data_IF_176151866258
#
_entry.id   IF_176151866258
#
_cell.length_a   1.000
_cell.length_b   1.000
_cell.length_c   1.000
_cell.angle_alpha   90.00
_cell.angle_beta   90.00
_cell.angle_gamma   90.00
#
_symmetry.space_group_name_H-M   'P 1'
#
loop_
_entity.id
_entity.type
_entity.pdbx_description
1 polymer ?
#
# COMPACT_ATOMS: atom_id res chain seq x y z
N UNK A 1 37.28 -10.37 20.34
CA UNK A 1 36.00 -11.44 19.30
C UNK A 1 35.61 -10.55 18.44
N UNK A 2 35.28 -10.60 17.12
CA UNK A 2 34.99 -9.93 16.36
C UNK A 2 33.65 -10.59 16.72
N UNK A 3 32.44 -10.22 16.80
CA UNK A 3 30.91 -10.38 16.45
C UNK A 3 30.22 -10.35 14.88
N UNK A 4 30.43 -11.45 14.40
CA UNK A 4 29.84 -11.03 12.84
C UNK A 4 28.81 -10.46 12.91
N UNK A 5 29.09 -9.16 11.03
CA UNK A 5 27.98 -8.67 11.65
C UNK A 5 26.49 -9.15 11.31
N UNK A 6 25.34 -8.64 11.48
CA UNK A 6 24.23 -9.45 11.48
C UNK A 6 23.96 -9.26 10.43
N UNK A 7 23.27 -10.24 9.70
CA UNK A 7 22.98 -10.65 8.10
C UNK A 7 21.24 -9.83 7.92
N UNK A 8 20.92 -9.86 7.29
CA UNK A 8 19.86 -8.79 6.82
C UNK A 8 18.79 -9.20 7.65
N UNK A 9 18.27 -9.84 7.53
CA UNK A 9 16.93 -10.44 8.03
C UNK A 9 16.87 -10.48 9.98
N UNK A 10 18.20 -10.41 10.42
CA UNK A 10 18.36 -9.54 11.49
C UNK A 10 18.45 -7.89 12.09
N UNK A 11 18.66 -7.51 10.91
CA UNK A 11 18.81 -6.06 10.96
C UNK A 11 17.74 -5.35 11.03
N UNK A 12 16.41 -6.65 9.65
CA UNK A 12 15.52 -6.37 9.12
C UNK A 12 14.13 -6.40 11.06
N UNK A 13 14.70 -7.78 11.82
CA UNK A 13 14.07 -7.85 12.57
C UNK A 13 14.27 -6.74 13.99
N UNK A 14 15.32 -6.33 13.90
CA UNK A 14 16.12 -5.34 14.97
C UNK A 14 15.08 -3.82 14.60
N UNK A 15 14.84 -3.96 13.47
CA UNK A 15 14.28 -2.42 12.55
C UNK A 15 13.01 -2.60 13.23
N UNK A 16 12.14 -3.88 12.98
CA UNK A 16 10.83 -3.59 13.15
C UNK A 16 10.33 -2.90 14.54
N UNK A 17 10.64 -3.48 15.79
CA UNK A 17 9.77 -2.77 17.30
C UNK A 17 10.17 -1.70 17.08
N UNK A 18 11.15 -0.66 16.75
CA UNK A 18 11.40 0.77 16.60
C UNK A 18 10.89 1.29 15.19
N UNK A 19 10.25 0.67 14.57
CA UNK A 19 10.12 1.30 13.19
C UNK A 19 8.11 1.53 13.49
N UNK A 20 7.59 0.67 14.62
CA UNK A 20 6.05 0.30 14.84
C UNK A 20 6.37 1.42 15.93
N UNK A 21 7.04 1.86 16.58
CA UNK A 21 6.63 2.49 18.10
C UNK A 21 7.13 3.92 17.57
N UNK A 22 7.89 4.22 16.77
CA UNK A 22 7.77 5.27 16.16
C UNK A 22 6.67 5.85 15.04
N UNK A 23 6.13 5.27 14.01
CA UNK A 23 5.11 5.26 13.98
C UNK A 23 3.92 5.81 14.39
N UNK A 24 3.93 4.62 15.74
CA UNK A 24 2.31 4.94 16.74
C UNK A 24 2.48 6.27 16.81
N UNK A 25 3.44 7.35 16.73
CA UNK A 25 3.51 8.88 17.21
C UNK A 25 3.68 9.81 16.14
N UNK A 26 3.97 9.61 14.88
CA UNK A 26 4.41 10.10 13.89
C UNK A 26 3.71 9.92 12.48
N UNK A 27 2.54 8.79 12.53
CA UNK A 27 2.02 8.32 11.50
C UNK A 27 1.22 9.52 10.94
N UNK A 28 1.35 9.92 9.58
CA UNK A 28 0.53 10.96 9.35
C UNK A 28 -1.22 10.90 8.93
N UNK A 29 -1.68 11.98 9.32
CA UNK A 29 -2.88 11.71 9.75
C UNK A 29 -4.18 12.03 8.50
N UNK A 30 -4.32 11.05 7.63
CA UNK A 30 -4.90 10.59 6.45
C UNK A 30 -6.33 10.02 6.26
N UNK A 31 -7.17 10.88 5.93
CA UNK A 31 -8.26 10.26 5.19
C UNK A 31 -8.64 8.77 5.01
N UNK A 32 -8.06 8.48 4.26
CA UNK A 32 -7.98 7.14 4.16
C UNK A 32 -7.15 6.14 5.55
N UNK A 33 -6.92 6.65 6.33
CA UNK A 33 -6.43 5.91 7.64
C UNK A 33 -7.06 6.06 8.49
N UNK A 34 -7.90 4.72 8.53
CA UNK A 34 -9.02 4.76 10.19
C UNK A 34 -7.70 3.92 11.37
N UNK A 35 -8.02 5.12 12.00
CA UNK A 35 -7.03 4.32 13.33
C UNK A 35 -7.34 2.91 13.48
N UNK A 36 -6.55 1.64 13.29
CA UNK A 36 -6.58 0.42 13.60
C UNK A 36 -6.60 0.55 15.08
N UNK A 37 -8.16 -0.39 15.58
CA UNK A 37 -8.44 -0.70 16.74
C UNK A 37 -8.29 -2.48 16.56
N UNK A 38 -8.25 -3.08 18.03
CA UNK A 38 -7.98 -4.33 18.12
C UNK A 38 -9.35 -5.09 17.66
N UNK A 39 -10.15 -4.14 17.41
CA UNK A 39 -11.55 -4.86 17.06
C UNK A 39 -12.10 -4.28 15.42
N UNK A 40 -11.47 -3.58 14.52
CA UNK A 40 -11.67 -2.63 13.58
C UNK A 40 -10.68 -2.08 12.00
N UNK A 41 -10.70 -3.31 11.80
CA UNK A 41 -9.62 -2.75 10.19
C UNK A 41 -10.62 -1.85 9.53
N UNK A 42 -9.56 -1.07 8.35
CA UNK A 42 -10.09 -0.89 7.57
C UNK A 42 -10.96 -1.12 6.58
N UNK A 43 -12.02 -0.80 5.83
CA UNK A 43 -12.70 -1.05 4.71
C UNK A 43 -11.86 -1.45 3.55
N UNK A 44 -11.50 -2.58 3.26
CA UNK A 44 -10.77 -2.69 1.98
C UNK A 44 -10.87 -1.77 0.78
N UNK A 45 -12.35 -1.82 0.89
CA UNK A 45 -12.65 -1.04 -0.73
C UNK A 45 -12.01 0.98 -0.43
N UNK A 46 -12.33 0.92 0.82
CA UNK A 46 -11.45 2.33 1.35
C UNK A 46 -10.13 2.51 0.50
N UNK A 47 -9.66 1.59 1.55
CA UNK A 47 -7.55 1.14 0.80
C UNK A 47 -7.52 1.51 -0.15
N UNK A 48 -8.34 0.02 -0.88
CA UNK A 48 -8.22 0.12 -2.42
C UNK A 48 -8.02 1.47 -3.33
N UNK A 49 -9.52 2.13 -3.20
CA UNK A 49 -9.49 3.37 -4.02
C UNK A 49 -8.60 4.34 -3.65
N UNK A 50 -8.07 4.57 -2.30
CA UNK A 50 -7.07 5.49 -1.94
C UNK A 50 -5.32 5.00 -2.59
N UNK A 51 -5.21 3.87 -2.36
CA UNK A 51 -4.28 3.42 -3.41
C UNK A 51 -4.13 3.50 -4.52
N UNK A 52 -5.39 3.27 -5.33
CA UNK A 52 -4.93 3.40 -6.91
C UNK A 52 -4.93 4.79 -6.88
N UNK A 53 -5.69 6.30 -6.59
CA UNK A 53 -5.51 7.86 -6.34
C UNK A 53 -4.32 7.86 -6.25
N UNK A 54 -3.23 7.40 -5.28
CA UNK A 54 -1.91 7.71 -4.39
C UNK A 54 -1.06 7.10 -5.78
N UNK A 55 -1.43 6.75 -6.88
CA UNK A 55 -0.36 5.77 -7.65
C UNK A 55 0.17 7.20 -8.77
N UNK A 56 1.24 7.34 -8.25
CA UNK A 56 1.87 8.86 -9.05
C UNK A 56 1.01 9.79 -8.92
N UNK A 57 0.44 10.62 -7.82
CA UNK A 57 -0.51 11.60 -7.61
C UNK A 57 0.16 12.04 -5.87
N UNK A 58 0.12 13.23 -6.14
CA UNK A 58 0.59 13.77 -4.69
C UNK A 58 -0.59 13.54 -3.24
N UNK A 59 -0.19 13.41 -2.62
CA UNK A 59 -0.89 13.26 -0.92
C UNK A 59 -2.26 14.37 -0.82
N UNK A 60 -1.86 15.36 -0.92
CA UNK A 60 -2.63 16.78 -0.70
C UNK A 60 -3.43 17.05 -1.97
N UNK A 61 -3.60 16.31 -3.11
CA UNK A 61 -4.05 16.44 -4.17
C UNK A 61 -5.30 14.90 -3.69
N UNK A 62 -5.27 14.27 -3.87
CA UNK A 62 -6.02 12.70 -3.70
C UNK A 62 -6.73 13.61 -2.41
N UNK A 63 -6.76 14.19 -1.08
CA UNK A 63 -7.24 14.24 -0.11
C UNK A 63 -8.90 14.73 -0.32
N UNK A 64 -8.52 15.41 -1.48
CA UNK A 64 -10.48 16.09 -1.65
C UNK A 64 -11.20 15.45 -2.74
N UNK A 65 -10.34 14.60 -3.73
CA UNK A 65 -10.84 13.30 -4.74
C UNK A 65 -11.25 12.33 -3.78
N UNK A 66 -10.62 11.81 -3.03
CA UNK A 66 -11.01 10.95 -2.51
C UNK A 66 -12.29 10.74 -1.68
N UNK A 67 -12.41 11.81 -0.97
CA UNK A 67 -14.12 12.64 -0.42
C UNK A 67 -14.69 12.32 -1.21
N UNK A 68 -14.73 13.09 -2.08
CA UNK A 68 -15.68 13.27 -3.56
C UNK A 68 -15.94 11.99 -4.19
N UNK A 69 -15.32 10.97 -3.94
CA UNK A 69 -15.39 9.90 -5.29
C UNK A 69 -16.13 9.25 -4.21
N UNK A 70 -15.78 8.46 -2.82
CA UNK A 70 -16.59 7.86 -1.86
C UNK A 70 -17.74 8.26 -1.77
N UNK A 71 -18.34 9.89 -1.59
CA UNK A 71 -19.65 10.08 -1.48
C UNK A 71 -20.59 9.83 -2.67
N UNK A 72 -19.73 9.59 -4.25
CA UNK A 72 -20.99 9.32 -5.36
C UNK A 72 -20.57 7.72 -5.55
N UNK A 73 -19.41 6.95 -5.20
CA UNK A 73 -19.40 6.05 -5.42
C UNK A 73 -19.17 5.29 -3.70
N UNK A 74 -19.66 5.02 -2.77
CA UNK A 74 -19.67 4.75 -1.33
C UNK A 74 -19.08 2.86 -1.31
N UNK A 75 -19.54 2.30 -2.14
CA UNK A 75 -19.26 0.82 -2.10
C UNK A 75 -18.83 -0.02 -4.07
N UNK A 76 -18.62 -1.26 -3.61
CA UNK A 76 -18.33 -1.58 -4.80
C UNK A 76 -19.32 -1.74 -5.92
N UNK A 77 -20.37 -2.10 -5.14
CA UNK A 77 -21.89 -1.98 -6.43
C UNK A 77 -21.81 -0.75 -6.98
N UNK A 78 -22.06 0.31 -6.23
CA UNK A 78 -22.04 1.49 -6.59
C UNK A 78 -20.81 1.83 -8.32
N UNK A 79 -19.89 1.59 -7.56
CA UNK A 79 -18.72 1.95 -8.75
C UNK A 79 -18.87 1.00 -9.57
N UNK A 80 -19.38 -0.22 -9.57
CA UNK A 80 -19.54 -1.37 -10.55
C UNK A 80 -20.58 -0.85 -11.48
N UNK A 81 -21.57 0.27 -11.21
CA UNK A 81 -22.63 0.45 -11.96
C UNK A 81 -22.85 2.19 -12.30
N UNK A 82 -21.37 2.35 -11.94
CA UNK A 82 -21.17 3.80 -12.72
C UNK A 82 -21.59 4.25 -13.79
N UNK A 83 -22.33 5.06 -13.87
CA UNK A 83 -21.83 6.01 -15.78
C UNK A 83 -20.20 5.99 -15.69
N UNK A 84 -20.12 6.36 -17.11
CA UNK A 84 -18.76 5.82 -17.62
C UNK A 84 -18.15 7.73 -17.43
N UNK A 85 -19.46 9.05 -17.83
CA UNK A 85 -19.38 10.40 -17.96
C UNK A 85 -18.90 10.32 -16.72
N UNK A 86 -19.76 9.70 -15.53
CA UNK A 86 -19.72 10.56 -14.03
C UNK A 86 -18.47 9.92 -13.52
N UNK A 87 -17.89 8.91 -13.67
CA UNK A 87 -16.27 8.23 -13.04
C UNK A 87 -15.43 9.25 -13.95
N UNK A 88 -15.50 9.99 -14.86
CA UNK A 88 -14.74 10.16 -15.75
C UNK A 88 -14.41 11.59 -15.08
N UNK A 89 -15.46 12.39 -14.92
CA UNK A 89 -15.97 13.99 -14.27
C UNK A 89 -15.22 13.29 -13.17
N UNK A 90 -15.29 12.55 -11.83
CA UNK A 90 -14.83 12.60 -10.95
C UNK A 90 -13.22 12.56 -10.58
N UNK A 91 -13.24 11.68 -11.78
CA UNK A 91 -11.58 11.58 -11.83
C UNK A 91 -10.56 12.60 -12.48
N UNK A 92 -11.29 13.64 -13.26
CA UNK A 92 -10.75 14.62 -14.28
C UNK A 92 -9.78 15.47 -13.24
N UNK A 93 -8.17 15.71 -13.61
CA UNK A 93 -7.43 16.34 -12.71
C UNK A 93 -6.68 15.33 -12.48
N UNK A 94 -7.06 14.17 -11.71
CA UNK A 94 -6.15 13.14 -10.77
C UNK A 94 -4.61 12.96 -12.39
N UNK A 95 -5.57 13.03 -13.49
CA UNK A 95 -4.79 12.53 -14.75
C UNK A 95 -4.50 10.45 -14.85
N UNK A 96 -3.96 9.56 -15.47
CA UNK A 96 -3.65 8.28 -15.76
C UNK A 96 -5.06 7.58 -15.49
N UNK A 97 -5.68 8.20 -16.59
CA UNK A 97 -7.33 7.60 -16.88
C UNK A 97 -7.57 6.50 -16.76
N UNK A 98 -6.68 5.39 -17.29
CA UNK A 98 -6.27 4.00 -17.06
C UNK A 98 -6.62 3.47 -15.95
N UNK A 99 -6.23 4.63 -14.92
CA UNK A 99 -6.48 3.58 -12.97
C UNK A 99 -8.29 3.73 -12.76
N UNK A 100 -9.23 4.67 -13.54
CA UNK A 100 -10.29 5.05 -13.02
C UNK A 100 -11.11 3.81 -14.12
N UNK A 101 -10.52 3.59 -15.53
CA UNK A 101 -11.01 2.66 -15.92
C UNK A 101 -11.01 1.00 -15.38
N UNK A 102 -9.44 0.72 -15.07
CA UNK A 102 -9.30 -0.36 -14.50
C UNK A 102 -10.26 -0.52 -12.43
N UNK A 103 -10.34 0.48 -12.41
CA UNK A 103 -10.78 0.36 -10.88
C UNK A 103 -12.54 -0.15 -10.93
N UNK A 104 -13.32 0.87 -12.35
CA UNK A 104 -14.82 0.33 -12.39
C UNK A 104 -14.74 -1.26 -12.96
N UNK A 105 -13.63 -2.12 -13.72
CA UNK A 105 -13.54 -3.26 -14.16
C UNK A 105 -13.50 -3.73 -13.29
N UNK A 106 -12.68 -3.51 -12.19
CA UNK A 106 -12.63 -4.77 -10.77
C UNK A 106 -13.44 -4.46 -9.93
N UNK A 107 -14.58 -3.67 -10.02
CA UNK A 107 -15.33 -3.72 -9.00
C UNK A 107 -16.54 -4.41 -9.76
N UNK A 108 -16.72 -4.47 -11.52
CA UNK A 108 -17.36 -5.19 -12.04
C UNK A 108 -16.94 -6.68 -12.01
N UNK A 109 -15.75 -7.06 -11.96
CA UNK A 109 -15.28 -8.32 -11.50
C UNK A 109 -15.63 -8.69 -9.89
N UNK A 110 -15.32 -8.16 -9.18
CA UNK A 110 -15.96 -7.95 -7.56
C UNK A 110 -17.41 -8.99 -7.65
N UNK A 111 -18.15 -7.68 -8.02
CA UNK A 111 -19.78 -8.07 -8.18
C UNK A 111 -19.86 -9.93 -9.09
N UNK A 112 -19.62 -9.77 -10.17
CA UNK A 112 -19.63 -10.90 -10.61
C UNK A 112 -18.71 -12.23 -9.87
N UNK A 113 -17.51 -12.18 -9.65
CA UNK A 113 -17.16 -13.35 -9.34
C UNK A 113 -16.82 -13.70 -8.02
N UNK A 114 -17.08 -12.61 -7.26
CA UNK A 114 -17.03 -12.64 -5.36
C UNK A 114 -18.43 -11.94 -5.03
N UNK A 115 -19.63 -11.81 -5.83
CA UNK A 115 -20.60 -11.78 -5.33
C UNK A 115 -20.86 -10.06 -4.47
N UNK A 116 -20.38 -9.47 -5.21
CA UNK A 116 -19.87 -8.36 -4.59
C UNK A 116 -19.09 -7.57 -2.93
N UNK A 117 -18.53 -8.91 -2.66
CA UNK A 117 -17.66 -9.27 -1.28
C UNK A 117 -16.24 -8.70 -1.80
N UNK A 118 -15.57 -7.82 -1.29
CA UNK A 118 -14.12 -8.04 -1.42
C UNK A 118 -13.52 -8.80 -1.27
N UNK A 119 -12.35 -9.44 -2.10
CA UNK A 119 -12.09 -10.64 -2.35
C UNK A 119 -10.71 -10.75 -0.59
N UNK A 120 -10.84 -11.99 -0.33
CA UNK A 120 -10.64 -11.78 0.92
C UNK A 120 -9.10 -12.37 1.22
N UNK A 121 -8.19 -12.55 0.10
CA UNK A 121 -6.81 -12.73 -0.10
C UNK A 121 -5.44 -12.37 -0.89
N UNK A 122 -4.72 -12.47 -0.70
CA UNK A 122 -3.49 -11.10 -1.34
C UNK A 122 -3.67 -11.93 -3.14
N UNK A 123 -3.54 -13.45 -3.05
CA UNK A 123 -3.76 -13.89 -4.67
C UNK A 123 -5.33 -13.75 -5.38
N UNK A 124 -6.45 -13.59 -4.49
CA UNK A 124 -7.53 -12.91 -5.35
C UNK A 124 -7.64 -11.89 -5.41
N UNK A 125 -7.09 -11.01 -4.70
CA UNK A 125 -6.81 -9.48 -5.04
C UNK A 125 -6.38 -9.27 -6.43
N UNK A 126 -4.73 -9.56 -5.59
CA UNK A 126 -3.51 -9.87 -7.22
C UNK A 126 -4.33 -10.00 -8.49
N UNK A 127 -5.62 -10.89 -8.22
CA UNK A 127 -6.09 -11.38 -10.00
C UNK A 127 -7.06 -10.19 -10.45
N UNK A 128 -7.32 -9.21 -10.09
CA UNK A 128 -8.15 -8.16 -10.49
C UNK A 128 -7.01 -7.44 -11.45
N UNK A 129 -7.94 -6.48 -12.22
CA UNK A 129 -7.79 -5.51 -13.18
C UNK A 129 -6.86 -4.14 -12.73
N UNK A 130 -5.66 -4.04 -12.87
CA UNK A 130 -5.13 -2.91 -12.68
C UNK A 130 -4.64 -3.08 -11.20
N UNK A 131 -4.37 -4.11 -10.57
CA UNK A 131 -4.15 -4.51 -9.34
C UNK A 131 -2.69 -5.19 -9.20
N UNK A 132 -1.69 -4.67 -8.97
CA UNK A 132 -0.13 -4.72 -9.28
C UNK A 132 0.23 -5.67 -7.59
N UNK A 133 1.54 -6.23 -7.57
CA UNK A 133 2.16 -6.72 -6.41
C UNK A 133 1.83 -5.72 -5.21
N UNK A 134 2.25 -4.65 -5.64
CA UNK A 134 2.30 -3.16 -4.22
C UNK A 134 0.96 -3.18 -3.72
N UNK A 135 -0.10 -2.84 -4.92
CA UNK A 135 -1.24 -2.42 -4.40
C UNK A 135 -2.23 -3.63 -3.29
N UNK A 136 -1.92 -4.91 -4.24
CA UNK A 136 -2.73 -6.18 -3.27
C UNK A 136 -2.50 -6.37 -2.15
N UNK A 137 -0.99 -5.88 -1.81
CA UNK A 137 -0.40 -5.90 -0.26
C UNK A 137 -0.51 -5.15 0.38
N UNK A 138 -0.62 -3.74 -0.20
CA UNK A 138 -1.27 -3.18 0.94
C UNK A 138 -2.67 -3.13 1.03
N UNK A 139 -3.73 -3.60 0.02
CA UNK A 139 -5.07 -3.74 0.90
C UNK A 139 -4.81 -4.90 1.69
N UNK A 140 -4.39 -6.15 1.55
CA UNK A 140 -4.26 -7.11 1.98
C UNK A 140 -3.78 -7.26 3.47
N UNK A 141 -2.33 -5.99 3.34
CA UNK A 141 -2.16 -6.09 4.79
C UNK A 141 -2.84 -5.13 5.80
N UNK A 142 -3.60 -3.79 4.73
CA UNK A 142 -3.79 -2.81 5.83
C UNK A 142 -5.36 -3.22 6.13
N UNK A 143 -6.00 -3.90 5.52
CA UNK A 143 -7.39 -4.04 5.47
C UNK A 143 -7.82 -5.66 5.96
N UNK A 144 -6.77 -6.59 5.55
CA UNK A 144 -7.16 -8.10 5.71
C UNK A 144 -6.45 -8.67 6.66
N UNK A 145 -5.05 -7.73 7.19
CA UNK A 145 -3.99 -8.03 7.99
C UNK A 145 -3.38 -9.41 7.31
N UNK A 146 -3.33 -9.58 6.47
CA UNK A 146 -2.69 -10.41 5.84
C UNK A 146 -1.18 -10.25 5.77
N UNK A 147 -0.41 -11.19 6.05
CA UNK A 147 1.41 -10.20 6.61
C UNK A 147 2.02 -10.70 5.46
N UNK A 148 1.88 -10.26 4.07
CA UNK A 148 2.47 -9.74 3.38
C UNK A 148 3.00 -8.03 2.74
N UNK A 149 4.33 -8.34 1.94
CA UNK A 149 5.12 -6.72 2.27
C UNK A 149 4.24 -6.18 0.92
N UNK A 150 4.15 -4.41 0.99
CA UNK A 150 3.94 -3.76 -0.06
C UNK A 150 4.87 -3.06 -0.17
N UNK A 151 5.71 -3.01 -1.25
CA UNK A 151 6.91 -2.71 -1.64
C UNK A 151 6.87 -1.68 -2.55
N UNK A 152 6.69 -0.76 -2.95
CA UNK A 152 6.99 0.71 -3.33
C UNK A 152 8.14 1.17 -3.10
N UNK A 153 8.70 2.57 -4.02
CA UNK A 153 9.43 3.17 -4.08
C UNK A 153 10.22 3.66 -2.87
N UNK A 154 9.45 4.21 -1.96
CA UNK A 154 9.80 4.02 -0.57
C UNK A 154 10.71 3.47 0.00
N UNK A 155 10.02 1.72 0.17
CA UNK A 155 10.53 0.47 0.85
C UNK A 155 11.73 0.24 0.00
N UNK A 156 11.91 0.31 -1.44
CA UNK A 156 13.34 -0.14 -2.16
C UNK A 156 14.41 1.16 -2.17
N UNK A 157 14.18 2.41 -1.66
CA UNK A 157 14.95 3.41 -1.46
C UNK A 157 15.60 2.85 0.11
N UNK A 158 14.33 3.02 1.49
CA UNK A 158 14.98 2.71 2.41
C UNK A 158 15.79 1.73 2.48
N UNK A 159 15.65 0.03 1.84
CA UNK A 159 16.01 -1.04 2.50
C UNK A 159 17.94 -1.00 1.24
N UNK A 160 17.52 -0.42 -0.09
CA UNK A 160 18.88 -0.09 0.01
C UNK A 160 20.27 0.52 0.54
N UNK A 161 19.31 1.72 1.23
CA UNK A 161 20.39 2.71 2.23
C UNK A 161 20.93 1.89 3.36
N UNK A 162 19.54 1.55 3.84
CA UNK A 162 20.04 0.73 5.62
C UNK A 162 21.05 -0.76 5.20
N UNK A 163 21.36 -1.27 3.83
CA UNK A 163 22.16 -2.05 3.35
C UNK A 163 23.24 -1.74 2.90
N UNK A 164 23.32 -0.41 2.31
CA UNK A 164 24.05 0.30 1.34
C UNK A 164 24.45 -0.77 0.37
N UNK A 165 23.07 -0.86 -0.15
CA UNK A 165 23.28 -2.27 -1.49
C UNK A 165 23.15 -1.22 -3.09
N UNK A 166 23.81 -0.93 -3.76
CA UNK A 166 23.78 -0.81 -4.83
C UNK A 166 23.66 -1.54 -6.00
N UNK A 167 22.93 -2.52 -5.78
CA UNK A 167 22.06 -3.11 -6.99
C UNK A 167 21.35 -2.67 -7.69
N UNK A 168 20.91 -3.17 -8.69
CA UNK A 168 19.90 -2.48 -9.98
C UNK A 168 18.67 -2.68 -9.39
N UNK A 169 17.57 -2.27 -8.42
CA UNK A 169 16.49 -2.45 -8.43
C UNK A 169 15.44 -2.33 -9.08
N UNK A 170 15.82 -2.38 -10.61
CA UNK A 170 14.92 -3.06 -11.70
C UNK A 170 14.99 -4.63 -11.94
N UNK A 171 15.66 -5.05 -11.26
CA UNK A 171 15.99 -6.85 -11.86
C UNK A 171 15.39 -7.11 -10.77
N UNK A 172 14.64 -8.40 -11.48
CA UNK A 172 13.72 -9.52 -10.73
C UNK A 172 14.69 -10.39 -10.00
N UNK A 173 15.71 -10.09 -9.97
CA UNK A 173 16.37 -11.40 -8.42
C UNK A 173 16.17 -10.42 -7.34
N UNK A 174 16.96 -8.56 -7.16
CA UNK A 174 16.80 -7.74 -6.47
C UNK A 174 15.27 -7.64 -5.69
N UNK A 175 14.33 -7.84 -6.36
CA UNK A 175 12.64 -7.52 -6.27
C UNK A 175 12.45 -9.12 -5.33
N UNK A 176 12.95 -10.33 -5.88
CA UNK A 176 13.12 -11.70 -5.17
C UNK A 176 13.49 -11.84 -4.15
N UNK A 177 14.52 -11.15 -4.12
CA UNK A 177 15.35 -10.83 -2.49
C UNK A 177 15.25 -10.49 -1.51
N UNK A 178 14.20 -9.05 -1.59
CA UNK A 178 13.59 -8.02 -0.89
C UNK A 178 12.20 -8.43 -0.54
N UNK A 179 11.81 -9.19 -1.54
CA UNK A 179 10.10 -9.71 -1.16
C UNK A 179 10.41 -10.97 -0.38
N UNK A 180 11.21 -11.94 -0.19
CA UNK A 180 11.28 -12.69 0.56
C UNK A 180 11.76 -12.11 1.82
N UNK A 181 12.69 -11.78 1.93
CA UNK A 181 13.79 -10.67 3.41
C UNK A 181 12.19 -10.23 3.61
N UNK A 182 11.41 -9.22 3.46
CA UNK A 182 10.56 -8.72 4.23
C UNK A 182 9.53 -9.62 4.62
N UNK A 183 9.08 -10.92 3.56
CA UNK A 183 8.15 -11.46 4.11
C UNK A 183 8.44 -12.62 5.39
N UNK A 184 9.70 -12.55 5.46
CA UNK A 184 9.94 -12.91 6.85
C UNK A 184 9.99 -12.51 7.88
N UNK A 185 9.97 -11.07 7.89
CA UNK A 185 10.39 -10.17 9.26
C UNK A 185 9.47 -9.37 9.56
N UNK A 186 7.86 -9.42 8.75
CA UNK A 186 7.26 -8.73 8.50
C UNK A 186 6.24 -9.48 9.72
N UNK A 187 5.65 -8.50 11.01
CA UNK A 187 5.39 -9.15 11.92
C UNK A 187 3.72 -9.61 11.53
N UNK A 188 3.32 -10.61 12.36
CA UNK A 188 1.91 -11.05 11.63
C UNK A 188 0.74 -10.82 12.83
N UNK A 189 0.91 -9.97 13.74
CA UNK A 189 -0.04 -8.95 14.29
C UNK A 189 -0.36 -7.56 13.80
N UNK A 190 0.82 -7.03 13.20
CA UNK A 190 0.95 -5.55 12.77
C UNK A 190 1.01 -5.53 11.33
N UNK A 191 0.66 -6.58 10.54
CA UNK A 191 1.53 -6.18 8.75
C UNK A 191 1.05 -5.10 8.16
N UNK A 192 -0.17 -4.74 8.43
CA UNK A 192 0.03 -3.26 8.02
C UNK A 192 0.03 -1.80 7.97
N UNK A 193 0.08 -2.20 9.84
CA UNK A 193 0.98 -0.82 10.28
C UNK A 193 2.69 -0.80 9.97
N UNK A 194 2.93 -1.99 9.84
CA UNK A 194 4.13 -2.47 8.94
C UNK A 194 4.53 -1.57 8.02
N UNK A 195 3.95 -2.06 7.09
CA UNK A 195 3.75 -1.24 5.92
C UNK A 195 3.37 0.06 5.77
N UNK A 196 2.46 0.51 6.68
CA UNK A 196 2.54 2.07 6.29
C UNK A 196 3.29 2.33 6.94
N UNK A 197 4.47 2.03 8.35
CA UNK A 197 5.39 2.90 8.52
C UNK A 197 6.36 2.78 7.59
N UNK A 198 6.89 2.03 7.17
CA UNK A 198 7.63 2.10 5.67
C UNK A 198 7.64 2.95 4.97
N UNK A 199 6.04 3.12 4.30
CA UNK A 199 5.86 4.35 3.43
C UNK A 199 5.65 5.29 4.34
N UNK A 200 5.55 6.12 5.45
CA UNK A 200 5.60 7.10 6.30
C UNK A 200 7.01 7.28 6.57
N UNK A 201 8.17 6.22 6.37
CA UNK A 201 9.54 6.69 7.47
C UNK A 201 10.16 7.36 5.77
N UNK A 202 10.06 6.74 4.52
CA UNK A 202 10.46 7.09 3.00
C UNK A 202 9.25 8.34 2.48
N UNK A 203 8.37 8.83 3.07
CA UNK A 203 7.67 9.84 2.82
C UNK A 203 8.20 11.58 3.97
N UNK A 204 9.15 10.85 4.87
CA UNK A 204 8.80 11.81 5.60
C UNK A 204 10.52 12.08 6.23
N UNK A 205 11.03 11.20 6.47
CA UNK A 205 12.60 10.81 6.68
C UNK A 205 13.35 10.63 5.86
N UNK A 206 13.29 9.40 5.25
CA UNK A 206 14.29 8.70 4.40
C UNK A 206 14.02 9.45 2.99
N UNK A 207 14.09 10.93 2.57
CA UNK A 207 13.36 11.56 1.36
C UNK A 207 14.44 10.75 0.03
N UNK A 208 13.75 11.04 -1.03
CA UNK A 208 14.29 10.86 -2.57
C UNK A 208 15.42 11.53 -2.59
N UNK A 209 15.72 12.90 -2.67
CA UNK A 209 16.72 13.86 -2.62
C UNK A 209 17.46 14.41 -1.33
N UNK A 210 18.80 13.43 -1.15
CA UNK A 210 19.78 13.63 -0.07
C UNK A 210 19.75 12.81 1.19
N UNK A 211 20.62 13.36 2.36
CA UNK A 211 20.59 12.44 3.40
C UNK A 211 19.27 12.30 3.85
N UNK A 212 19.02 11.11 4.77
CA UNK A 212 17.67 11.23 5.85
C UNK A 212 18.16 12.22 6.75
N UNK A 213 16.86 12.74 7.42
CA UNK A 213 16.80 14.16 8.03
C UNK A 213 16.69 13.01 9.65
#
# INVERSE_FOLDING_TARGET
MNTPAPNRIDKLNQLTTPLLEWYSSAARDLPWRTPASETHRPDPYHVWVSEIMLQQTRVEAVKGYYARFLTAFPNIKSLANAPQDELMKLWQGLGYYSRANNLKRAAIEIEERFHGEFPRTYQEILSLPGIGEYTAGAIASIALGEAVPAIDGNVYRIYTRLFEDDSDITKAAFKKQLRSELLLTIPSEAPGIYNQAWMDLGATICLPNGAPL
#
